data_IF_324106867447
#
_entry.id   IF_324106867447
#
_cell.length_a   1.000
_cell.length_b   1.000
_cell.length_c   1.000
_cell.angle_alpha   90.00
_cell.angle_beta   90.00
_cell.angle_gamma   90.00
#
_symmetry.space_group_name_H-M   'P 1'
#
loop_
_entity.id
_entity.type
_entity.pdbx_description
1 polymer ?
#
# COMPACT_ATOMS: atom_id res chain seq x y z
N UNK A 1 3.57 -18.92 11.74
CA UNK A 1 2.76 -19.17 12.50
C UNK A 1 2.14 -20.47 11.71
N UNK A 2 1.79 -20.32 10.50
CA UNK A 2 1.38 -21.41 9.82
C UNK A 2 2.30 -22.93 9.87
N UNK A 3 3.23 -23.19 10.45
CA UNK A 3 3.79 -24.43 11.51
C UNK A 3 3.09 -24.98 12.30
N UNK A 4 2.21 -24.02 13.11
CA UNK A 4 0.93 -24.68 14.01
C UNK A 4 -0.24 -24.84 13.60
N UNK A 5 -0.57 -26.04 13.49
CA UNK A 5 -1.98 -26.68 13.23
C UNK A 5 -2.44 -26.09 14.13
N UNK A 6 -3.55 -24.85 14.03
CA UNK A 6 -4.66 -24.33 14.64
C UNK A 6 -5.83 -23.43 13.80
N UNK A 7 -7.01 -23.74 14.21
CA UNK A 7 -7.99 -22.63 13.70
C UNK A 7 -9.47 -22.64 14.94
N UNK A 8 -10.08 -21.97 14.27
CA UNK A 8 -11.15 -21.81 15.51
C UNK A 8 -12.42 -22.60 14.77
N UNK A 9 -13.28 -23.07 15.84
CA UNK A 9 -14.04 -24.06 15.37
C UNK A 9 -14.93 -23.93 14.25
N UNK A 10 -15.65 -22.57 14.20
CA UNK A 10 -17.18 -22.13 13.47
C UNK A 10 -16.18 -22.15 11.78
N UNK A 11 -14.98 -21.19 12.01
CA UNK A 11 -14.19 -21.31 10.71
C UNK A 11 -14.14 -22.76 10.27
N UNK A 12 -13.90 -23.64 11.21
CA UNK A 12 -13.14 -25.34 10.89
C UNK A 12 -14.41 -25.85 10.21
N UNK A 13 -15.37 -25.66 11.07
CA UNK A 13 -16.77 -26.66 10.32
C UNK A 13 -17.37 -25.47 9.24
N UNK A 14 -16.93 -24.36 9.21
CA UNK A 14 -17.73 -23.64 7.61
C UNK A 14 -17.46 -24.79 6.59
N UNK A 15 -15.88 -24.98 6.70
CA UNK A 15 -15.17 -25.43 5.15
C UNK A 15 -15.20 -26.62 5.42
N UNK A 16 -15.18 -27.42 6.78
CA UNK A 16 -15.48 -28.97 6.84
C UNK A 16 -17.00 -29.23 6.46
N UNK A 17 -17.69 -28.41 6.63
CA UNK A 17 -19.22 -28.34 5.53
C UNK A 17 -19.72 -28.34 4.29
N UNK A 18 -18.95 -27.39 3.80
CA UNK A 18 -18.59 -27.13 2.25
C UNK A 18 -18.13 -28.38 1.48
N UNK A 19 -16.84 -29.03 1.99
CA UNK A 19 -16.36 -30.26 1.16
C UNK A 19 -16.94 -31.79 1.67
N UNK A 20 -17.57 -31.72 3.07
CA UNK A 20 -17.86 -32.84 3.47
C UNK A 20 -19.99 -33.52 2.77
N UNK A 21 -20.32 -34.46 2.74
CA UNK A 21 -22.25 -34.56 2.02
C UNK A 21 -22.34 -34.72 3.33
N UNK A 22 -21.86 -34.66 4.85
CA UNK A 22 -22.43 -34.48 6.05
C UNK A 22 -22.15 -33.34 6.60
N UNK A 23 -23.64 -32.49 7.41
CA UNK A 23 -22.98 -31.61 8.41
C UNK A 23 -23.14 -31.57 9.49
N UNK A 24 -21.55 -31.11 10.17
CA UNK A 24 -21.94 -31.07 11.73
C UNK A 24 -21.89 -29.71 11.87
N UNK A 25 -22.00 -30.13 13.66
CA UNK A 25 -22.68 -28.94 14.92
C UNK A 25 -21.31 -28.73 15.88
N UNK A 26 -21.33 -27.33 16.35
CA UNK A 26 -20.37 -27.34 17.36
C UNK A 26 -20.83 -28.38 18.66
N UNK A 27 -21.62 -29.04 19.20
CA UNK A 27 -22.64 -29.71 19.92
C UNK A 27 -22.30 -31.26 19.78
N UNK A 28 -21.72 -31.15 18.31
CA UNK A 28 -21.20 -32.73 18.22
C UNK A 28 -19.69 -32.58 18.01
N UNK A 29 -18.93 -31.75 18.96
CA UNK A 29 -17.60 -31.70 19.44
C UNK A 29 -16.88 -32.78 20.44
N UNK A 30 -16.28 -33.56 20.57
CA UNK A 30 -15.42 -34.11 19.43
C UNK A 30 -15.79 -35.19 19.02
N UNK A 31 -16.55 -35.20 17.34
CA UNK A 31 -16.68 -36.83 16.80
C UNK A 31 -16.07 -37.41 15.73
N UNK A 32 -14.95 -37.07 16.12
CA UNK A 32 -14.01 -36.77 14.83
C UNK A 32 -13.25 -38.08 14.94
N UNK A 33 -12.79 -38.81 15.85
CA UNK A 33 -12.27 -40.16 15.51
C UNK A 33 -12.41 -41.23 14.31
N UNK A 34 -12.91 -40.60 13.35
CA UNK A 34 -13.08 -41.85 11.97
C UNK A 34 -12.36 -41.16 10.97
N UNK A 35 -11.24 -42.54 11.34
CA UNK A 35 -9.86 -42.70 10.51
C UNK A 35 -10.29 -42.47 8.69
N UNK A 36 -11.70 -42.27 8.39
CA UNK A 36 -12.38 -42.24 7.09
C UNK A 36 -12.05 -40.95 6.87
N UNK A 37 -12.18 -39.67 7.57
CA UNK A 37 -12.39 -38.23 7.31
C UNK A 37 -11.16 -37.30 7.17
N UNK A 38 -9.80 -37.88 7.48
CA UNK A 38 -8.68 -37.51 7.86
C UNK A 38 -8.50 -36.22 6.67
N UNK A 39 -8.82 -36.82 5.60
CA UNK A 39 -8.60 -36.43 4.22
C UNK A 39 -9.51 -34.98 3.69
N UNK A 40 -10.69 -34.92 4.27
CA UNK A 40 -11.72 -34.46 3.83
C UNK A 40 -11.16 -32.94 5.39
N UNK A 41 -10.79 -33.54 6.56
CA UNK A 41 -10.36 -32.65 7.45
C UNK A 41 -9.34 -31.67 7.07
N UNK A 42 -7.69 -32.41 6.82
CA UNK A 42 -6.91 -31.98 6.28
C UNK A 42 -6.75 -30.53 4.86
N UNK A 43 -8.11 -31.41 3.68
CA UNK A 43 -8.07 -30.74 2.83
C UNK A 43 -9.31 -29.33 3.13
N UNK A 44 -9.86 -29.25 4.21
CA UNK A 44 -10.99 -28.19 4.85
C UNK A 44 -9.89 -27.14 5.71
N UNK A 45 -8.40 -27.79 6.38
CA UNK A 45 -7.93 -26.60 6.89
C UNK A 45 -6.87 -25.97 5.55
N UNK A 46 -6.24 -26.60 4.78
CA UNK A 46 -5.42 -26.46 3.55
C UNK A 46 -6.51 -24.83 3.23
N UNK A 47 -7.87 -25.32 2.81
CA UNK A 47 -8.60 -23.77 2.12
C UNK A 47 -8.28 -23.00 3.07
N UNK A 48 -8.37 -23.09 4.22
CA UNK A 48 -8.62 -22.06 5.18
C UNK A 48 -7.31 -21.31 5.49
N UNK A 49 -6.00 -21.95 5.44
CA UNK A 49 -4.87 -21.25 5.11
C UNK A 49 -4.52 -20.89 4.07
N UNK A 50 -4.82 -21.19 2.53
CA UNK A 50 -4.78 -20.65 1.66
C UNK A 50 -5.73 -19.30 1.23
N UNK A 51 -6.40 -19.45 2.26
CA UNK A 51 -7.61 -17.95 1.73
C UNK A 51 -6.85 -16.61 2.77
N UNK A 52 -6.32 -17.21 4.01
CA UNK A 52 -5.70 -16.50 5.24
C UNK A 52 -4.28 -15.60 4.54
N UNK A 53 -3.67 -16.58 3.81
CA UNK A 53 -2.26 -16.29 3.19
C UNK A 53 -2.75 -15.55 2.12
N UNK A 54 -3.73 -15.53 1.18
CA UNK A 54 -4.04 -14.70 0.32
C UNK A 54 -4.43 -13.60 0.69
N UNK A 55 -5.42 -13.20 2.06
CA UNK A 55 -5.45 -11.87 2.85
C UNK A 55 -4.12 -11.30 2.98
N UNK A 56 -3.73 -11.88 4.12
CA UNK A 56 -2.56 -11.37 5.01
C UNK A 56 -1.04 -10.85 4.13
N UNK A 57 -1.07 -11.93 2.95
CA UNK A 57 0.37 -11.54 1.92
C UNK A 57 0.19 -10.07 1.62
N UNK A 58 -0.38 -9.77 0.65
CA UNK A 58 -0.79 -8.62 -0.14
C UNK A 58 -1.04 -7.11 1.01
N UNK A 59 -1.74 -7.40 2.05
CA UNK A 59 -2.03 -6.70 3.27
C UNK A 59 -0.64 -6.54 3.88
N UNK A 60 0.10 -7.50 4.23
CA UNK A 60 1.92 -7.19 4.74
C UNK A 60 2.68 -6.53 3.48
N UNK A 61 2.61 -6.93 2.67
CA UNK A 61 3.61 -6.07 1.07
C UNK A 61 2.80 -4.20 0.94
N UNK A 62 1.31 -4.43 1.47
CA UNK A 62 0.65 -3.03 1.31
C UNK A 62 1.51 -2.25 2.28
N UNK A 63 1.28 -2.82 3.70
CA UNK A 63 1.84 -2.47 4.65
C UNK A 63 3.32 -1.93 4.61
N UNK A 64 3.95 -2.78 4.61
CA UNK A 64 5.64 -2.31 4.72
C UNK A 64 6.00 -1.25 3.28
N UNK A 65 5.77 -2.17 2.26
CA UNK A 65 6.46 -1.59 0.91
C UNK A 65 6.20 -0.13 0.48
N UNK A 66 4.57 0.39 1.04
CA UNK A 66 4.13 1.48 0.85
C UNK A 66 3.88 2.26 1.37
N UNK A 67 3.12 2.09 2.72
CA UNK A 67 2.35 2.48 3.96
C UNK A 67 3.53 3.28 4.71
N UNK A 68 4.67 2.04 5.17
CA UNK A 68 5.57 2.44 6.09
C UNK A 68 6.75 3.16 5.65
N UNK A 69 7.29 2.24 4.30
CA UNK A 69 7.74 3.29 3.33
C UNK A 69 7.92 4.52 2.93
N UNK A 70 6.68 4.98 2.89
CA UNK A 70 6.23 6.09 1.96
C UNK A 70 6.40 7.49 3.65
N UNK A 71 5.90 6.76 4.99
CA UNK A 71 6.27 7.70 5.78
C UNK A 71 7.62 7.93 6.18
N UNK A 72 8.47 6.57 6.00
CA UNK A 72 9.96 6.76 6.63
C UNK A 72 10.28 7.72 5.74
N UNK A 73 10.46 7.66 4.21
CA UNK A 73 10.64 8.59 3.14
C UNK A 73 10.48 10.13 3.42
N UNK A 74 9.14 10.20 3.97
CA UNK A 74 8.71 11.90 4.14
C UNK A 74 9.67 12.67 5.10
N UNK A 75 9.96 11.66 6.29
CA UNK A 75 10.48 11.68 7.52
C UNK A 75 11.88 11.99 7.16
N UNK A 76 12.71 10.95 5.94
CA UNK A 76 14.05 11.30 5.36
C UNK A 76 14.46 12.67 4.40
N UNK A 77 13.12 13.37 3.85
CA UNK A 77 13.09 13.74 2.83
C UNK A 77 13.16 15.32 3.81
N UNK A 78 12.28 15.15 5.10
CA UNK A 78 12.63 16.55 6.28
C UNK A 78 13.60 16.53 6.46
N UNK A 79 14.54 15.19 6.90
CA UNK A 79 15.72 15.13 7.35
C UNK A 79 16.53 15.93 6.58
N UNK A 80 16.86 15.91 5.15
CA UNK A 80 17.57 16.67 4.59
C UNK A 80 17.53 18.07 4.04
N UNK A 81 16.76 18.68 4.85
CA UNK A 81 16.55 20.07 5.13
C UNK A 81 17.68 20.48 6.66
N UNK A 82 17.85 19.74 7.39
CA UNK A 82 18.43 19.86 8.75
C UNK A 82 20.29 19.80 8.40
N UNK A 83 20.94 21.26 8.21
CA UNK A 83 22.14 21.23 8.11
C UNK A 83 22.35 21.60 6.96
N UNK A 84 21.35 21.69 5.75
CA UNK A 84 21.77 21.52 4.57
C UNK A 84 21.91 22.88 3.73
N UNK A 85 22.47 23.23 2.99
CA UNK A 85 23.44 24.20 1.83
C UNK A 85 21.70 24.53 1.46
N UNK A 86 21.29 25.44 1.49
CA UNK A 86 19.75 25.65 1.03
C UNK A 86 20.34 26.31 -0.74
N UNK A 87 20.98 26.92 -0.96
CA UNK A 87 21.67 27.56 -2.28
C UNK A 87 22.56 26.61 -2.99
N UNK A 88 22.69 25.94 -2.45
CA UNK A 88 23.33 24.65 -3.36
C UNK A 88 22.18 23.61 -3.94
N UNK A 89 21.35 23.39 -2.81
CA UNK A 89 19.54 22.34 -3.38
C UNK A 89 19.04 22.87 -4.11
N UNK A 90 18.94 24.32 -3.98
CA UNK A 90 17.64 25.10 -4.88
C UNK A 90 18.66 25.90 -5.93
N UNK A 91 19.74 25.47 -6.45
CA UNK A 91 20.64 25.93 -7.78
C UNK A 91 19.83 25.27 -9.19
N UNK A 92 19.09 26.15 -9.44
CA UNK A 92 18.79 26.05 -10.61
C UNK A 92 19.91 25.31 -12.22
N UNK A 93 19.04 24.76 -12.87
CA UNK A 93 19.98 24.01 -14.13
C UNK A 93 19.93 25.94 -15.23
N UNK A 94 21.38 25.97 -15.82
CA UNK A 94 21.51 27.02 -15.92
C UNK A 94 20.98 27.56 -16.99
N UNK A 95 20.15 26.41 -17.85
CA UNK A 95 19.48 26.57 -19.07
C UNK A 95 17.88 27.13 -18.69
N UNK A 96 17.26 26.22 -17.69
CA UNK A 96 16.23 26.33 -16.93
C UNK A 96 16.20 28.41 -16.80
N UNK A 97 17.45 28.62 -15.61
CA UNK A 97 17.75 29.97 -15.14
C UNK A 97 17.59 31.36 -16.19
N UNK A 98 18.19 30.41 -17.48
CA UNK A 98 18.57 31.60 -18.55
C UNK A 98 17.20 31.81 -19.33
N UNK A 99 16.29 30.65 -19.52
CA UNK A 99 15.12 30.80 -20.09
C UNK A 99 14.01 31.42 -19.37
N UNK A 100 13.75 31.35 -17.75
CA UNK A 100 13.46 32.10 -16.88
C UNK A 100 13.66 33.64 -17.27
N UNK A 101 14.67 33.90 -17.21
CA UNK A 101 15.22 35.41 -17.83
C UNK A 101 14.74 36.17 -18.76
N UNK A 102 14.80 35.52 -20.32
CA UNK A 102 14.79 35.40 -21.29
C UNK A 102 12.97 35.87 -21.28
N UNK A 103 12.04 34.76 -20.73
CA UNK A 103 10.84 35.26 -20.12
C UNK A 103 10.15 36.10 -19.46
N UNK A 104 10.99 36.28 -18.79
CA UNK A 104 10.52 37.34 -17.81
C UNK A 104 10.76 38.89 -17.96
N UNK A 105 11.83 39.18 -18.98
CA UNK A 105 12.18 40.09 -20.07
C UNK A 105 11.07 40.41 -20.96
N UNK A 106 10.62 39.34 -21.21
CA UNK A 106 9.67 39.22 -22.53
C UNK A 106 8.75 39.48 -21.91
N UNK A 107 7.47 39.56 -20.66
CA UNK A 107 6.66 39.72 -20.13
C UNK A 107 6.88 41.23 -19.58
N UNK A 108 7.69 41.66 -19.46
CA UNK A 108 8.00 42.87 -18.64
C UNK A 108 7.58 44.15 -19.99
N UNK A 109 8.10 43.46 -21.12
CA UNK A 109 8.11 44.40 -22.21
C UNK A 109 7.04 44.13 -22.56
N UNK A 110 5.88 43.30 -22.74
CA UNK A 110 4.55 43.26 -23.27
C UNK A 110 3.64 44.00 -21.86
N UNK A 111 3.86 43.94 -20.79
CA UNK A 111 3.31 44.74 -19.77
C UNK A 111 3.72 46.25 -19.77
N UNK A 112 4.70 46.70 -20.39
CA UNK A 112 4.99 48.24 -20.73
C UNK A 112 4.53 48.59 -21.96
N UNK A 113 3.98 47.12 -23.11
CA UNK A 113 3.80 47.79 -24.31
C UNK A 113 1.62 47.92 -24.04
N UNK A 114 1.39 47.53 -23.05
CA UNK A 114 0.05 47.29 -23.07
C UNK A 114 -0.77 48.17 -21.97
N UNK A 115 0.26 48.90 -21.10
CA UNK A 115 0.44 50.35 -20.16
C UNK A 115 0.49 51.23 -21.01
N UNK A 116 1.35 51.86 -22.16
CA UNK A 116 1.83 52.34 -23.17
C UNK A 116 -0.01 52.68 -23.70
N UNK A 117 -0.12 51.65 -24.43
CA UNK A 117 -1.71 51.13 -25.03
C UNK A 117 -2.60 51.20 -24.25
N UNK A 118 -2.37 51.65 -22.82
CA UNK A 118 -3.96 51.69 -22.19
C UNK A 118 -3.86 53.37 -21.79
N UNK A 119 -2.72 53.79 -21.72
CA UNK A 119 -2.91 55.29 -21.87
C UNK A 119 -2.96 56.11 -22.79
N UNK A 120 -2.97 55.44 -24.41
CA UNK A 120 -3.24 55.81 -25.27
C UNK A 120 -4.93 55.92 -25.37
N UNK A 121 -5.36 55.50 -25.29
CA UNK A 121 -6.70 55.25 -25.40
C UNK A 121 -7.94 56.36 -24.03
#
# INVERSE_FOLDING_TARGET
>A
MENMIYTQDPIYLKFLNEISDEKFSEDELPVFDIKSKYSEMLEAYYEIVVQRMSDQLPMMISFFMLKETAQLLSIDMLSLLDGANVSELLFEDSDVGTRRRDLQSRLDRLTAAQEALSDFI
#
